data_IF_589971636179
#
_entry.id   IF_589971636179
#
_cell.length_a   1.000
_cell.length_b   1.000
_cell.length_c   1.000
_cell.angle_alpha   90.00
_cell.angle_beta   90.00
_cell.angle_gamma   90.00
#
_symmetry.space_group_name_H-M   'P 1'
#
loop_
_entity.id
_entity.type
_entity.pdbx_description
1 polymer ?
#
# COMPACT_ATOMS: atom_id res chain seq x y z
N UNK A 1 5.14 -4.85 12.06
CA UNK A 1 5.02 -5.11 10.06
C UNK A 1 6.15 -4.53 9.63
N UNK A 2 6.88 -4.96 8.03
CA UNK A 2 7.54 -3.88 7.50
C UNK A 2 7.31 -3.50 6.59
N UNK A 3 6.83 -2.08 6.85
CA UNK A 3 7.14 -1.21 5.68
C UNK A 3 8.76 -0.17 5.73
N UNK A 4 9.38 -0.40 4.68
CA UNK A 4 11.06 0.51 5.03
C UNK A 4 10.70 1.40 5.89
N UNK A 5 11.89 1.10 7.11
CA UNK A 5 11.75 2.09 8.19
C UNK A 5 11.64 3.92 7.51
N UNK A 6 11.42 4.56 8.33
CA UNK A 6 11.32 6.02 7.74
C UNK A 6 10.55 6.41 6.26
N UNK A 7 9.34 5.27 6.38
CA UNK A 7 8.49 5.85 5.04
C UNK A 7 7.62 6.87 5.41
N UNK A 8 7.70 7.91 4.78
CA UNK A 8 6.56 9.34 5.73
C UNK A 8 5.33 8.70 4.01
N UNK A 9 4.53 9.01 4.98
CA UNK A 9 3.34 8.79 3.70
C UNK A 9 1.96 10.07 4.57
N UNK A 10 2.64 10.86 3.45
CA UNK A 10 1.27 12.06 3.44
C UNK A 10 0.28 11.78 3.27
N UNK A 11 -0.45 12.61 4.63
CA UNK A 11 -1.92 12.09 4.55
C UNK A 11 -2.69 12.85 3.82
N UNK A 12 -4.11 13.01 3.81
CA UNK A 12 -5.08 13.65 2.72
C UNK A 12 -5.40 14.55 3.16
N UNK A 13 -5.33 15.84 2.48
CA UNK A 13 -5.69 17.21 2.78
C UNK A 13 -6.48 17.69 4.07
N UNK A 14 -7.45 16.58 4.08
CA UNK A 14 -8.46 16.61 5.17
C UNK A 14 -8.54 16.35 6.50
N UNK A 15 -6.93 15.81 6.23
CA UNK A 15 -6.67 14.64 7.75
C UNK A 15 -5.46 15.98 8.14
N UNK A 16 -4.23 16.10 7.27
CA UNK A 16 -3.64 17.18 7.35
C UNK A 16 -3.55 18.50 8.70
N UNK A 17 -2.78 18.61 9.93
CA UNK A 17 -3.19 19.78 10.50
C UNK A 17 -3.47 21.15 10.06
N UNK A 18 -4.40 21.79 10.43
CA UNK A 18 -4.91 22.87 10.20
C UNK A 18 -4.05 24.07 10.05
N UNK A 19 -3.57 24.67 8.91
CA UNK A 19 -3.10 25.82 8.54
C UNK A 19 -2.71 27.00 10.23
N UNK A 20 -4.10 27.02 10.49
CA UNK A 20 -4.05 28.39 11.68
C UNK A 20 -4.10 27.98 13.08
N UNK A 21 -4.49 26.25 13.26
CA UNK A 21 -4.57 25.45 14.77
C UNK A 21 -2.86 25.26 14.87
N UNK A 22 -2.15 24.53 13.52
CA UNK A 22 -1.33 24.05 14.05
C UNK A 22 -0.30 24.01 12.99
N UNK A 23 -0.16 25.21 12.55
CA UNK A 23 1.04 25.94 11.35
C UNK A 23 2.78 25.33 12.00
N UNK A 24 2.89 25.03 13.25
CA UNK A 24 4.50 24.33 12.76
C UNK A 24 4.55 22.82 12.35
N UNK A 25 3.58 22.32 12.73
CA UNK A 25 3.09 20.64 12.53
C UNK A 25 3.13 20.46 11.12
N UNK A 26 1.81 21.27 10.81
CA UNK A 26 1.88 21.00 9.12
C UNK A 26 3.16 21.70 8.19
N UNK A 27 4.10 22.65 8.51
CA UNK A 27 5.05 22.83 8.16
C UNK A 27 5.96 21.90 8.17
N UNK A 28 6.02 20.98 8.98
CA UNK A 28 6.69 19.74 9.48
C UNK A 28 6.72 18.84 8.54
N UNK A 29 5.58 18.43 8.11
CA UNK A 29 5.05 17.76 7.52
C UNK A 29 5.23 17.99 5.95
N UNK A 30 4.49 18.77 5.97
CA UNK A 30 5.36 19.42 4.11
C UNK A 30 6.35 18.96 4.13
N UNK A 31 7.26 19.63 5.01
CA UNK A 31 9.02 19.92 4.63
C UNK A 31 9.45 18.30 5.00
N UNK A 32 9.26 17.72 5.65
CA UNK A 32 9.25 16.19 5.20
C UNK A 32 8.56 15.06 4.56
N UNK A 33 7.85 15.46 4.28
CA UNK A 33 7.10 15.41 2.30
C UNK A 33 8.38 15.49 1.18
N UNK A 34 9.07 16.93 1.23
CA UNK A 34 9.52 17.02 0.01
C UNK A 34 11.07 16.51 0.52
N UNK A 35 11.20 16.50 1.78
CA UNK A 35 12.63 15.69 2.09
C UNK A 35 13.14 14.25 1.63
N UNK A 36 11.78 13.43 2.03
CA UNK A 36 11.43 12.60 1.74
C UNK A 36 11.47 11.85 0.20
N UNK A 37 10.49 12.94 -0.31
CA UNK A 37 10.54 12.56 -1.63
C UNK A 37 11.86 12.69 -2.44
N UNK A 38 12.81 13.46 -2.18
CA UNK A 38 14.42 13.99 -2.75
C UNK A 38 15.04 12.89 -2.25
N UNK A 39 14.57 12.27 -1.42
CA UNK A 39 15.51 11.14 -0.34
C UNK A 39 15.32 9.71 -1.55
N UNK A 40 14.10 9.42 -1.56
CA UNK A 40 13.55 8.15 -2.39
C UNK A 40 14.14 8.26 -3.49
N UNK A 41 13.91 9.71 -4.38
CA UNK A 41 14.45 10.07 -5.78
C UNK A 41 15.97 9.58 -5.94
N UNK A 42 16.95 9.88 -5.06
CA UNK A 42 18.26 9.99 -5.00
C UNK A 42 18.37 8.16 -4.54
N UNK A 43 17.50 7.55 -3.49
CA UNK A 43 18.00 6.11 -3.40
C UNK A 43 17.53 5.09 -4.47
N UNK A 44 16.03 5.91 -5.27
CA UNK A 44 16.22 5.02 -6.56
C UNK A 44 17.20 4.98 -7.57
N UNK A 45 17.81 6.47 -7.85
CA UNK A 45 18.72 6.69 -8.79
C UNK A 45 20.10 5.47 -8.18
N UNK A 46 20.31 5.58 -7.23
CA UNK A 46 21.08 4.93 -6.48
C UNK A 46 21.16 3.28 -6.83
N UNK A 47 19.78 2.77 -6.57
CA UNK A 47 19.42 1.41 -6.97
C UNK A 47 19.45 0.91 -8.07
N UNK A 48 19.04 2.02 -9.50
CA UNK A 48 18.74 1.73 -10.59
C UNK A 48 20.51 1.50 -11.08
N UNK A 49 20.96 2.61 -10.96
CA UNK A 49 22.50 2.95 -11.63
C UNK A 49 23.36 2.48 -11.15
N UNK A 50 24.09 2.28 -9.52
CA UNK A 50 24.77 1.67 -8.51
C UNK A 50 24.48 0.11 -8.23
N UNK A 51 23.75 0.22 -7.31
CA UNK A 51 23.31 -1.42 -7.28
C UNK A 51 22.60 -2.37 -8.13
N UNK A 52 21.92 -1.95 -9.40
CA UNK A 52 21.27 -2.85 -10.44
C UNK A 52 21.07 -2.18 -11.75
N UNK A 53 21.94 -2.19 -12.03
CA UNK A 53 22.22 -1.50 -13.58
C UNK A 53 21.10 -1.61 -14.72
N UNK A 54 20.69 -3.16 -14.82
CA UNK A 54 19.90 -3.70 -15.34
C UNK A 54 18.42 -3.32 -15.12
N UNK A 55 18.01 -2.67 -13.94
CA UNK A 55 16.69 -2.81 -13.23
C UNK A 55 16.17 -1.20 -14.16
N UNK A 56 14.54 -1.47 -14.79
CA UNK A 56 14.18 -0.44 -15.10
C UNK A 56 13.01 0.36 -13.62
N UNK A 57 13.67 1.51 -13.76
CA UNK A 57 12.52 2.88 -12.91
C UNK A 57 11.25 2.35 -13.05
N UNK A 58 10.58 2.19 -14.32
CA UNK A 58 9.14 2.14 -14.76
C UNK A 58 8.02 3.29 -13.51
N UNK A 59 8.38 4.04 -14.08
CA UNK A 59 7.71 5.40 -13.30
C UNK A 59 6.42 5.55 -13.47
N UNK A 60 6.17 5.36 -15.04
CA UNK A 60 4.11 4.89 -15.27
C UNK A 60 3.68 3.19 -15.02
N UNK A 61 4.50 2.75 -14.89
CA UNK A 61 3.95 1.23 -15.11
C UNK A 61 3.57 1.06 -13.65
N UNK A 62 4.52 1.25 -12.54
CA UNK A 62 3.84 1.35 -11.17
C UNK A 62 2.35 2.02 -10.81
N UNK A 63 1.72 3.28 -11.48
CA UNK A 63 0.66 3.24 -11.37
C UNK A 63 -0.36 2.26 -11.70
N UNK A 64 -0.20 1.61 -13.37
CA UNK A 64 -0.64 0.59 -13.76
C UNK A 64 -1.15 -0.60 -13.25
N UNK A 65 0.30 -1.27 -13.03
CA UNK A 65 0.44 -2.48 -12.04
C UNK A 65 -0.32 -2.25 -10.72
N UNK A 66 -0.52 -0.81 -9.99
CA UNK A 66 -0.99 -1.21 -8.93
C UNK A 66 -2.57 -0.75 -8.69
N UNK A 67 -3.40 -0.25 -9.69
CA UNK A 67 -4.29 -0.21 -10.34
C UNK A 67 -4.75 -1.94 -10.37
N UNK A 68 -4.10 -2.91 -11.41
CA UNK A 68 -4.44 -4.14 -11.71
C UNK A 68 -4.16 -4.71 -10.71
N UNK A 69 -3.59 -4.97 -9.76
CA UNK A 69 -3.17 -5.70 -8.48
C UNK A 69 -4.67 -5.89 -7.65
N UNK A 70 -4.79 -4.53 -6.95
CA UNK A 70 -5.74 -3.78 -5.97
C UNK A 70 -7.21 -4.35 -7.07
N UNK A 71 -7.48 -4.05 -8.13
CA UNK A 71 -8.97 -4.91 -8.53
C UNK A 71 -8.60 -6.03 -8.47
N UNK A 72 -7.82 -7.34 -9.08
CA UNK A 72 -7.10 -8.36 -8.99
C UNK A 72 -7.15 -9.15 -7.29
N UNK A 73 -7.17 -8.32 -6.55
CA UNK A 73 -6.76 -8.25 -5.12
C UNK A 73 -8.41 -8.73 -4.46
N UNK A 74 -9.16 -7.66 -5.15
CA UNK A 74 -10.29 -7.13 -4.08
C UNK A 74 -11.34 -8.28 -5.13
N UNK A 75 -11.28 -8.88 -6.35
CA UNK A 75 -11.79 -9.57 -7.15
C UNK A 75 -11.49 -10.84 -7.03
N UNK A 76 -10.20 -11.78 -6.77
CA UNK A 76 -10.06 -12.98 -5.83
C UNK A 76 -10.32 -12.87 -4.49
N UNK A 77 -10.39 -11.96 -3.47
CA UNK A 77 -10.99 -12.28 -2.32
C UNK A 77 -12.33 -12.38 -1.67
N UNK A 78 -12.77 -11.56 -3.20
CA UNK A 78 -14.85 -11.61 -3.10
C UNK A 78 -14.96 -13.08 -3.48
N UNK A 79 -14.08 -13.34 -4.56
CA UNK A 79 -14.65 -15.21 -5.12
C UNK A 79 -14.18 -15.66 -4.35
N UNK A 80 -13.48 -16.16 -2.93
CA UNK A 80 -12.64 -16.86 -2.07
C UNK A 80 -11.63 -17.08 -3.15
N UNK A 81 -10.84 -16.77 -3.95
CA UNK A 81 -9.96 -17.86 -5.09
C UNK A 81 -8.76 -17.16 -4.44
N UNK A 82 -8.04 -18.20 -3.26
CA UNK A 82 -6.94 -18.32 -2.05
C UNK A 82 -5.79 -18.19 -3.29
N UNK A 83 -5.65 -18.95 -4.66
CA UNK A 83 -4.61 -19.79 -5.38
C UNK A 83 -4.12 -18.32 -6.27
N UNK A 84 -5.21 -17.53 -6.44
CA UNK A 84 -4.60 -16.23 -6.41
C UNK A 84 -3.88 -14.90 -6.24
N UNK A 85 -4.73 -15.38 -4.69
CA UNK A 85 -4.48 -14.32 -3.87
C UNK A 85 -2.99 -14.66 -3.53
N UNK A 86 -2.26 -16.20 -3.32
CA UNK A 86 -1.13 -16.28 -3.40
C UNK A 86 0.13 -15.89 -4.48
N UNK A 87 -0.20 -15.55 -5.53
CA UNK A 87 0.50 -14.99 -6.53
C UNK A 87 0.34 -13.72 -6.45
N UNK A 88 -0.50 -12.73 -6.06
CA UNK A 88 -0.65 -11.26 -6.45
C UNK A 88 -0.35 -10.56 -4.81
N UNK A 89 -0.41 -11.52 -3.65
CA UNK A 89 -0.37 -10.64 -2.61
C UNK A 89 1.34 -11.29 -1.42
N UNK A 90 1.59 -11.21 -0.63
CA UNK A 90 2.75 -11.36 0.01
C UNK A 90 2.08 -12.29 1.15
N UNK A 91 2.98 -13.06 1.56
CA UNK A 91 2.66 -14.02 2.13
C UNK A 91 1.95 -13.69 3.83
N UNK A 92 2.31 -12.63 4.23
CA UNK A 92 1.60 -12.17 5.28
C UNK A 92 0.29 -11.61 5.10
N UNK A 93 0.00 -10.85 4.22
CA UNK A 93 -1.36 -10.55 3.65
C UNK A 93 -2.18 -11.32 3.31
N UNK A 94 -1.64 -12.83 2.49
CA UNK A 94 -2.40 -13.49 2.62
C UNK A 94 -2.74 -14.23 3.18
N UNK A 95 -2.09 -14.74 4.04
CA UNK A 95 -2.26 -15.61 5.63
C UNK A 95 -3.89 -14.59 5.76
N UNK A 96 -3.86 -13.33 6.21
CA UNK A 96 -4.63 -12.47 6.80
C UNK A 96 -6.34 -12.37 5.78
N UNK A 97 -6.12 -12.43 4.59
CA UNK A 97 -7.27 -12.30 3.63
C UNK A 97 -7.62 -13.72 3.60
N UNK A 98 -6.64 -14.92 3.75
CA UNK A 98 -7.25 -16.27 3.64
C UNK A 98 -8.02 -16.50 5.10
N UNK A 99 -7.68 -16.01 6.32
CA UNK A 99 -8.17 -16.10 7.64
C UNK A 99 -9.52 -15.99 7.14
N UNK A 100 -9.31 -14.35 6.98
CA UNK A 100 -10.99 -13.92 6.64
C UNK A 100 -12.34 -14.39 5.89
N UNK A 101 -11.13 -15.31 5.17
CA UNK A 101 -12.53 -16.09 4.08
C UNK A 101 -12.70 -17.33 4.76
N UNK A 102 -12.05 -17.89 5.42
CA UNK A 102 -12.44 -19.19 6.37
C UNK A 102 -13.75 -18.73 7.20
N UNK A 103 -13.71 -17.37 7.80
CA UNK A 103 -14.84 -17.06 8.68
C UNK A 103 -15.94 -16.71 7.97
N UNK A 104 -16.15 -16.94 6.40
CA UNK A 104 -16.51 -16.58 6.39
C UNK A 104 -18.23 -17.69 6.07
N UNK A 105 -19.85 -17.00 6.04
CA UNK A 105 -20.74 -18.07 6.71
C UNK A 105 -20.75 -18.78 4.54
N UNK A 106 -20.80 -20.25 5.10
CA UNK A 106 -20.80 -20.73 4.08
C UNK A 106 -21.73 -20.54 2.70
N UNK A 107 -22.75 -20.59 3.13
CA UNK A 107 -24.01 -19.49 2.37
C UNK A 107 -23.92 -18.48 1.91
N UNK A 108 -22.77 -16.96 2.27
CA UNK A 108 -22.59 -16.31 1.98
C UNK A 108 -21.89 -15.81 0.55
N UNK A 109 -22.21 -15.70 -0.46
CA UNK A 109 -21.48 -15.27 -1.53
C UNK A 109 -20.85 -13.43 -1.93
N UNK A 110 -19.79 -12.86 -1.34
CA UNK A 110 -19.47 -11.50 -1.42
C UNK A 110 -19.39 -11.22 -3.22
N UNK A 111 -20.07 -9.96 -3.57
CA UNK A 111 -19.80 -9.43 -4.46
C UNK A 111 -19.37 -8.35 -3.88
N UNK A 112 -17.91 -8.14 -4.95
CA UNK A 112 -16.86 -6.59 -5.03
C UNK A 112 -17.18 -6.10 -6.84
N UNK A 113 -17.44 -4.72 -6.73
CA UNK A 113 -17.11 -3.85 -8.37
C UNK A 113 -16.57 -2.79 -7.92
N UNK A 114 -15.37 -2.46 -8.83
CA UNK A 114 -14.69 -1.13 -8.79
C UNK A 114 -15.98 -0.66 -9.58
N UNK A 115 -16.19 0.35 -8.90
CA UNK A 115 -17.10 1.17 -10.11
C UNK A 115 -16.35 2.50 -10.76
N UNK A 116 -15.60 3.23 -10.20
CA UNK A 116 -15.05 4.59 -10.74
C UNK A 116 -13.84 4.97 -9.75
N UNK A 117 -12.68 5.12 -10.59
CA UNK A 117 -11.64 6.09 -9.68
C UNK A 117 -12.22 7.25 -9.76
N UNK A 118 -11.98 8.12 -8.30
CA UNK A 118 -11.77 9.67 -8.24
C UNK A 118 -10.91 10.14 -9.22
N UNK A 119 -11.52 11.07 -9.84
CA UNK A 119 -9.99 11.42 -10.94
C UNK A 119 -9.87 12.74 -10.49
N UNK A 120 -9.23 13.23 -9.09
CA UNK A 120 -9.71 14.65 -9.26
C UNK A 120 -7.81 15.12 -9.39
N UNK A 121 -7.22 17.03 -8.82
CA UNK A 121 -6.20 17.05 -8.88
C UNK A 121 -5.66 16.54 -7.67
N UNK A 122 -6.04 15.77 -6.53
CA UNK A 122 -5.62 15.25 -5.50
C UNK A 122 -4.76 13.83 -5.75
N UNK A 123 -4.85 13.49 -6.83
CA UNK A 123 -4.64 12.32 -7.70
C UNK A 123 -3.58 12.27 -9.24
N UNK A 124 -3.87 13.44 -9.22
CA UNK A 124 -3.40 13.71 -10.94
C UNK A 124 -3.95 13.44 -11.95
N UNK A 125 -5.28 13.72 -11.31
CA UNK A 125 -6.96 13.31 -11.84
C UNK A 125 -6.46 11.51 -12.98
N UNK A 126 -6.06 10.99 -12.14
CA UNK A 126 -5.97 9.66 -12.15
C UNK A 126 -6.63 8.69 -11.52
N UNK A 127 -7.27 9.67 -10.20
CA UNK A 127 -7.12 8.47 -9.09
C UNK A 127 -6.68 7.33 -8.15
N UNK A 128 -5.03 7.51 -8.69
CA UNK A 128 -4.04 6.93 -7.90
C UNK A 128 -3.05 7.51 -8.14
N UNK A 129 -2.25 7.71 -6.86
CA UNK A 129 -1.02 8.44 -6.91
C UNK A 129 0.03 7.85 -5.79
N UNK A 130 1.46 7.93 -6.43
CA UNK A 130 2.31 7.68 -5.91
C UNK A 130 2.56 8.00 -4.12
N UNK A 131 2.74 8.03 -3.46
CA UNK A 131 2.74 8.26 -2.15
C UNK A 131 4.62 8.61 -1.44
N UNK A 132 4.95 7.25 -1.90
CA UNK A 132 6.44 7.22 -1.97
C UNK A 132 6.67 5.49 -2.92
N UNK A 133 8.60 5.93 -2.98
CA UNK A 133 8.96 5.02 -3.70
C UNK A 133 10.46 4.83 -2.97
N UNK A 134 10.18 3.54 -2.82
CA UNK A 134 11.48 3.33 -1.69
C UNK A 134 12.45 2.44 -2.08
N UNK A 135 13.67 1.74 -2.23
CA UNK A 135 14.85 1.13 -2.69
C UNK A 135 15.44 0.75 -1.68
N UNK A 136 16.30 -0.31 -1.60
CA UNK A 136 16.98 -0.54 -0.95
C UNK A 136 17.93 -1.83 -1.27
N UNK A 137 19.56 -1.51 -1.16
CA UNK A 137 20.06 -3.05 -1.49
C UNK A 137 20.09 -3.68 0.05
N UNK A 138 20.42 -4.91 0.36
CA UNK A 138 20.58 -6.09 1.27
C UNK A 138 22.18 -5.98 1.49
N UNK A 139 22.61 -5.21 2.00
CA UNK A 139 24.39 -5.34 1.87
C UNK A 139 24.89 -6.76 2.10
N UNK A 140 24.27 -7.53 3.18
CA UNK A 140 24.74 -8.53 3.49
C UNK A 140 24.47 -9.59 2.09
N UNK A 141 23.64 -9.65 1.24
CA UNK A 141 23.39 -10.69 0.16
C UNK A 141 23.72 -10.03 -1.10
N UNK A 142 24.77 -9.86 -1.81
CA UNK A 142 24.78 -9.30 -2.91
C UNK A 142 23.52 -9.49 -3.96
N UNK A 143 23.50 -9.00 -5.01
CA UNK A 143 22.25 -8.87 -5.52
C UNK A 143 20.84 -8.99 -5.34
N UNK A 144 21.12 -8.44 -4.27
CA UNK A 144 19.51 -8.76 -3.02
C UNK A 144 18.73 -7.36 -2.99
N UNK A 145 18.06 -7.17 -2.51
CA UNK A 145 17.50 -5.48 -2.60
C UNK A 145 15.85 -6.23 -2.52
N UNK A 146 15.47 -4.89 -2.20
CA UNK A 146 13.74 -4.73 -1.87
C UNK A 146 13.71 -3.12 -2.29
N UNK A 147 12.74 -3.23 -3.20
CA UNK A 147 11.66 -1.89 -3.81
C UNK A 147 10.55 -2.16 -2.72
N UNK A 148 9.86 -1.14 -2.39
CA UNK A 148 8.42 -0.44 -1.70
C UNK A 148 7.73 0.17 -2.50
N UNK A 149 6.38 0.71 -3.03
CA UNK A 149 5.63 1.75 -3.60
C UNK A 149 4.57 1.57 -2.87
N UNK A 150 4.73 3.15 -2.07
CA UNK A 150 3.02 3.35 -1.07
C UNK A 150 2.42 4.06 -2.37
N UNK A 151 1.18 3.45 -2.75
CA UNK A 151 0.30 4.20 -3.68
C UNK A 151 -1.17 4.25 -3.04
N UNK A 152 -1.33 5.20 -2.62
CA UNK A 152 -3.08 6.20 -2.49
C UNK A 152 -3.92 6.06 -3.77
N UNK A 153 -5.23 5.02 -3.25
CA UNK A 153 -5.78 4.79 -4.80
C UNK A 153 -7.48 5.30 -3.90
N UNK A 154 -7.91 5.81 -4.49
CA UNK A 154 -9.21 6.66 -4.45
C UNK A 154 -10.07 6.37 -5.49
N UNK A 155 -11.60 5.69 -4.71
CA UNK A 155 -12.51 5.14 -5.93
C UNK A 155 -13.66 4.94 -5.46
N UNK A 156 -14.73 4.49 -5.79
CA UNK A 156 -16.24 4.40 -5.74
C UNK A 156 -16.47 2.93 -5.88
N UNK A 157 -16.44 2.31 -4.45
CA UNK A 157 -16.51 0.59 -4.54
C UNK A 157 -18.24 0.45 -4.41
N UNK A 158 -18.74 -0.74 -4.25
CA UNK A 158 -19.79 -1.65 -4.28
C UNK A 158 -19.15 -3.02 -3.64
N UNK A 159 -20.27 -3.04 -2.58
CA UNK A 159 -20.33 -4.53 -1.68
C UNK A 159 -21.61 -5.29 -1.80
N UNK A 160 -21.68 -6.36 -2.08
CA UNK A 160 -22.89 -6.54 -1.77
C UNK A 160 -22.71 -8.22 -1.57
N UNK A 161 -23.74 -8.73 -0.89
CA UNK A 161 -23.80 -10.15 -0.62
C UNK A 161 -24.89 -10.66 -1.14
N UNK A 162 -25.04 -12.23 -1.29
CA UNK A 162 -25.61 -12.77 -1.99
C UNK A 162 -25.66 -14.50 -1.28
N UNK A 163 -27.09 -14.54 -0.58
CA UNK A 163 -27.60 -16.11 0.02
C UNK A 163 -27.17 -16.96 -1.32
N UNK A 164 -26.84 -17.89 -1.44
CA UNK A 164 -26.80 -18.74 -2.36
C UNK A 164 -27.65 -20.00 -1.28
N UNK A 165 -28.55 -20.85 -2.33
CA UNK A 165 -29.45 -21.82 -2.43
C UNK A 165 -28.60 -22.66 -1.61
N UNK A 166 -28.38 -23.29 -0.57
CA UNK A 166 -28.04 -24.66 0.24
C UNK A 166 -28.89 -26.28 -1.09
N UNK A 167 -29.68 -25.90 -1.37
CA UNK A 167 -30.42 -27.13 -2.48
C UNK A 167 -30.61 -26.81 -3.84
N UNK A 168 -29.86 -28.35 -4.62
CA UNK A 168 -29.74 -27.95 -6.02
C UNK A 168 -31.70 -28.69 -5.90
N UNK A 169 -32.65 -27.35 -6.83
CA UNK A 169 -34.30 -27.67 -6.99
C UNK A 169 -35.01 -27.04 -6.38
N UNK A 170 -34.51 -26.14 -5.52
CA UNK A 170 -35.59 -24.61 -4.89
C UNK A 170 -35.23 -23.30 -5.95
N UNK A 171 -36.64 -22.72 -6.44
CA UNK A 171 -36.34 -21.56 -7.48
C UNK A 171 -35.67 -20.55 -5.84
N UNK A 172 -34.73 -20.29 -5.86
CA UNK A 172 -34.31 -19.55 -4.92
C UNK A 172 -34.37 -17.66 -5.39
N UNK A 173 -35.60 -17.22 -5.22
CA UNK A 173 -35.74 -15.42 -5.02
C UNK A 173 -34.05 -15.28 -4.06
N UNK A 174 -32.84 -14.74 -5.34
CA UNK A 174 -32.03 -14.22 -4.70
C UNK A 174 -32.32 -12.97 -4.08
N UNK A 175 -32.23 -12.94 -2.59
CA UNK A 175 -32.64 -12.12 -1.99
C UNK A 175 -30.94 -11.52 -2.00
N UNK A 176 -30.70 -10.37 -2.48
CA UNK A 176 -29.70 -9.69 -2.85
C UNK A 176 -30.12 -8.78 -2.05
N UNK A 177 -29.20 -8.55 -0.97
CA UNK A 177 -28.66 -7.56 0.14
C UNK A 177 -28.43 -6.15 -1.01
N UNK A 178 -28.71 -5.03 -0.33
CA UNK A 178 -28.26 -4.13 -1.01
C UNK A 178 -26.98 -3.94 -1.72
N UNK A 179 -26.92 -3.53 -2.56
CA UNK A 179 -25.48 -3.43 -2.88
C UNK A 179 -24.92 -1.65 -2.28
N UNK A 180 -24.17 -1.98 -1.07
CA UNK A 180 -23.50 -1.14 -0.85
C UNK A 180 -22.78 -0.16 -1.50
N UNK A 181 -22.49 0.91 -1.99
CA UNK A 181 -21.66 1.98 -2.64
C UNK A 181 -20.95 2.86 -1.65
N UNK A 182 -19.65 3.34 -1.96
CA UNK A 182 -18.78 3.92 -0.71
C UNK A 182 -17.71 4.57 -1.50
N UNK A 183 -17.94 5.34 -1.29
CA UNK A 183 -16.03 6.19 -1.40
C UNK A 183 -15.00 5.88 -0.57
N UNK A 184 -14.11 5.43 -1.15
CA UNK A 184 -12.95 4.62 -0.54
C UNK A 184 -11.51 5.63 -1.06
N UNK A 185 -10.43 5.51 0.25
CA UNK A 185 -9.42 6.05 0.09
C UNK A 185 -8.24 5.41 0.51
N UNK A 186 -8.09 4.49 0.03
CA UNK A 186 -6.85 3.41 0.40
C UNK A 186 -5.22 3.96 0.23
N UNK A 187 -4.66 3.32 0.97
CA UNK A 187 -2.72 3.29 0.54
C UNK A 187 -2.67 2.02 0.95
N UNK A 188 -2.00 1.23 -0.27
CA UNK A 188 -1.62 0.04 -0.65
C UNK A 188 -0.38 0.18 -0.87
N UNK A 189 0.76 -1.33 -0.07
CA UNK A 189 1.86 -0.95 -0.20
C UNK A 189 2.28 -2.07 -1.25
N UNK A 190 2.88 -1.46 -2.40
CA UNK A 190 3.56 -2.93 -3.57
C UNK A 190 5.27 -2.97 -3.11
N UNK A 191 5.36 -4.08 -3.44
CA UNK A 191 6.82 -4.82 -2.89
C UNK A 191 7.03 -5.26 -4.17
N UNK A 192 8.18 -5.44 -4.61
CA UNK A 192 9.03 -5.96 -5.60
C UNK A 192 10.38 -6.34 -4.62
N UNK A 193 10.88 -7.59 -4.94
CA UNK A 193 11.82 -8.05 -4.46
C UNK A 193 12.91 -8.91 -5.54
N UNK A 194 14.43 -8.20 -5.66
CA UNK A 194 15.40 -9.14 -6.08
C UNK A 194 16.22 -10.00 -5.16
N UNK A 195 16.18 -11.14 -5.74
CA UNK A 195 17.12 -11.97 -5.05
C UNK A 195 18.19 -12.89 -5.90
N UNK A 196 19.43 -12.57 -5.15
CA UNK A 196 20.22 -13.10 -6.29
C UNK A 196 20.64 -12.82 -7.93
N UNK A 197 20.48 -11.15 -7.68
CA UNK A 197 20.42 -11.22 -9.48
C UNK A 197 19.04 -11.06 -9.95
N UNK A 198 18.13 -11.95 -9.28
CA UNK A 198 16.61 -11.94 -9.92
C UNK A 198 15.95 -11.44 -9.48
N UNK A 199 15.05 -10.52 -10.47
CA UNK A 199 13.82 -9.59 -10.00
C UNK A 199 12.68 -10.11 -10.05
N UNK A 200 11.64 -10.29 -8.84
CA UNK A 200 10.56 -10.88 -8.81
C UNK A 200 9.31 -9.74 -9.17
N UNK A 201 7.71 -10.35 -9.64
CA UNK A 201 6.81 -9.84 -9.73
C UNK A 201 6.75 -8.88 -8.63
N UNK A 202 5.94 -7.59 -9.47
CA UNK A 202 5.21 -7.13 -8.12
C UNK A 202 4.05 -7.63 -7.25
N UNK A 203 3.83 -7.54 -5.85
CA UNK A 203 3.04 -8.17 -5.20
C UNK A 203 2.66 -7.02 -4.41
N UNK A 204 1.54 -6.91 -3.79
CA UNK A 204 0.74 -6.16 -2.91
C UNK A 204 1.15 -6.96 -1.57
N UNK A 205 2.21 -6.22 -0.93
CA UNK A 205 2.69 -6.31 0.78
C UNK A 205 1.44 -6.40 1.37
N UNK A 206 0.65 -5.37 1.42
CA UNK A 206 -0.02 -4.76 2.65
C UNK A 206 -0.63 -3.25 2.36
N UNK A 207 -1.80 -3.03 3.61
CA UNK A 207 -2.17 -1.84 3.41
C UNK A 207 -1.69 -1.16 4.70
N UNK A 208 -1.43 0.54 4.54
CA UNK A 208 -0.87 0.96 5.18
C UNK A 208 -1.34 2.28 5.68
N UNK A 209 -1.62 2.36 7.09
CA UNK A 209 -1.93 4.26 7.25
C UNK A 209 -1.28 5.16 7.28
N UNK A 210 -1.91 6.38 6.58
CA UNK A 210 -0.84 7.61 6.47
C UNK A 210 -0.33 7.98 7.61
N UNK A 211 1.03 8.94 7.61
CA UNK A 211 1.75 9.12 8.64
C UNK A 211 0.38 10.44 9.58
N UNK A 212 0.32 10.20 10.88
CA UNK A 212 -0.21 11.43 11.69
C UNK A 212 0.88 12.78 12.39
N UNK A 213 0.02 13.46 12.93
CA UNK A 213 1.03 14.54 13.77
C UNK A 213 1.54 13.88 14.83
N UNK A 214 1.09 12.46 15.75
CA UNK A 214 1.94 11.75 16.63
C UNK A 214 3.27 10.97 16.29
N UNK A 215 2.70 10.82 14.95
CA UNK A 215 3.95 9.95 13.92
C UNK A 215 5.39 10.74 14.37
N UNK A 216 5.13 12.27 14.19
CA UNK A 216 6.30 13.49 14.28
C UNK A 216 7.67 12.63 15.56
N UNK A 217 7.06 12.67 16.40
CA UNK A 217 7.89 12.36 17.60
C UNK A 217 8.54 11.00 17.51
N UNK A 218 8.50 9.96 16.47
CA UNK A 218 9.26 9.00 16.23
C UNK A 218 10.64 9.50 15.68
N UNK A 219 11.53 8.92 16.32
CA UNK A 219 12.97 9.60 15.71
C UNK A 219 13.41 9.12 14.53
N UNK A 220 12.00 8.31 13.44
CA UNK A 220 12.17 7.95 12.08
C UNK A 220 12.20 9.72 11.69
N UNK A 221 11.31 10.90 12.36
CA UNK A 221 10.38 11.68 11.92
C UNK A 221 10.91 13.09 12.41
N UNK A 222 11.50 12.74 13.99
CA UNK A 222 11.75 13.81 14.40
C UNK A 222 12.66 14.90 14.27
N UNK A 223 12.44 16.39 14.23
CA UNK A 223 13.15 17.46 13.83
C UNK A 223 14.65 17.29 15.02
N UNK A 224 15.36 17.57 14.47
CA UNK A 224 16.84 18.27 15.58
C UNK A 224 17.95 16.71 15.55
N UNK A 225 17.37 15.92 15.53
CA UNK A 225 18.21 14.53 15.22
C UNK A 225 19.05 14.22 14.12
N UNK A 226 20.80 13.98 14.54
CA UNK A 226 21.67 13.90 13.27
C UNK A 226 21.32 12.18 12.68
N UNK A 227 21.94 11.81 12.10
CA UNK A 227 21.69 11.04 11.18
C UNK A 227 21.95 9.73 12.01
N UNK A 228 23.06 9.85 13.15
CA UNK A 228 24.05 8.70 13.90
C UNK A 228 22.95 8.62 14.93
N UNK A 229 22.53 9.32 15.48
CA UNK A 229 21.61 9.76 16.58
C UNK A 229 20.44 8.87 15.91
N UNK A 230 19.73 9.37 14.93
CA UNK A 230 18.63 8.27 14.38
C UNK A 230 18.59 7.23 13.85
N UNK A 231 19.56 6.92 13.35
CA UNK A 231 20.15 5.39 13.38
C UNK A 231 20.52 4.63 14.74
N UNK A 232 21.02 5.14 16.02
CA UNK A 232 20.73 4.69 17.52
C UNK A 232 19.18 4.57 17.84
N UNK A 233 18.77 5.57 17.77
CA UNK A 233 17.23 5.78 18.24
C UNK A 233 16.35 4.67 17.29
N UNK A 234 16.56 4.41 15.86
CA UNK A 234 15.91 3.30 15.43
C UNK A 234 16.50 1.80 15.61
N UNK A 235 17.73 1.67 15.81
CA UNK A 235 18.11 0.11 16.13
C UNK A 235 17.95 -0.21 17.72
N UNK A 236 17.92 0.83 18.68
CA UNK A 236 17.40 0.70 20.30
C UNK A 236 15.57 0.27 20.23
N UNK A 237 14.79 0.99 18.96
CA UNK A 237 13.64 0.48 18.69
C UNK A 237 13.03 -0.98 17.96
N UNK A 238 14.11 -1.10 17.29
CA UNK A 238 14.10 -2.81 16.78
C UNK A 238 14.44 -3.60 17.18
N UNK A 239 15.61 -3.79 18.14
CA UNK A 239 16.34 -4.21 19.03
C UNK A 239 15.59 -5.29 20.53
N UNK A 240 14.17 -4.14 20.47
CA UNK A 240 13.12 -4.36 21.66
C UNK A 240 12.03 -5.20 20.70
#
# INVERSE_FOLDING_TARGET
>A
MGLLLGTFIRPVWSAMPSMLKQPKERLQMEWLWVKESLKNLAMGIKYHWFDFKDSSFGFRERRQIARSLHEKMYTAFARGDINTLKKICCTGLVNDLAARIQQRRKDEKIIWTLDKYHRGPSTYFTGVRIMADRAAAIPEVPGTGIRQVVVRITSRQSKGRTKQPSTKGSPAESENSPTATQDCTEHIVLQRQRVFGQEEPWRIWGHVTPTTVEDLDDPAFAAGLSVAERFEAMRNLAGR
#
